data_IF_922570063246
#
_entry.id   IF_922570063246
#
_cell.length_a   1.000
_cell.length_b   1.000
_cell.length_c   1.000
_cell.angle_alpha   90.00
_cell.angle_beta   90.00
_cell.angle_gamma   90.00
#
_symmetry.space_group_name_H-M   'P 1'
#
loop_
_entity.id
_entity.type
_entity.pdbx_description
1 polymer ?
#
# COMPACT_ATOMS: atom_id res chain seq x y z
N UNK A 1 -23.55 7.55 -52.92
CA UNK A 1 -21.75 7.73 -51.96
C UNK A 1 -21.11 6.58 -52.58
N UNK A 2 -19.72 6.88 -53.19
CA UNK A 2 -18.36 6.00 -53.64
C UNK A 2 -18.04 5.29 -52.75
N UNK A 3 -17.74 3.98 -53.31
CA UNK A 3 -16.79 2.68 -52.44
C UNK A 3 -15.12 2.97 -51.71
N UNK A 4 -14.97 3.69 -52.54
CA UNK A 4 -13.38 4.81 -51.57
C UNK A 4 -13.77 5.68 -50.62
N UNK A 5 -14.90 6.22 -50.62
CA UNK A 5 -15.17 6.86 -49.05
C UNK A 5 -15.18 5.93 -47.93
N UNK A 6 -16.09 5.40 -48.53
CA UNK A 6 -16.46 3.97 -47.10
C UNK A 6 -15.45 3.27 -46.40
N UNK A 7 -14.20 2.99 -47.71
CA UNK A 7 -13.13 2.43 -47.12
C UNK A 7 -12.37 3.28 -46.24
N UNK A 8 -12.20 4.51 -46.76
CA UNK A 8 -11.17 5.54 -46.14
C UNK A 8 -12.18 5.90 -44.64
N UNK A 9 -13.01 6.08 -44.33
CA UNK A 9 -13.89 6.17 -43.05
C UNK A 9 -13.32 4.82 -42.17
N UNK A 10 -13.68 3.61 -42.61
CA UNK A 10 -13.60 2.09 -42.15
C UNK A 10 -11.86 2.24 -42.01
N UNK A 11 -11.10 2.37 -42.67
CA UNK A 11 -9.41 2.16 -41.93
C UNK A 11 -9.25 3.48 -41.23
N UNK A 12 -9.42 4.84 -41.02
CA UNK A 12 -9.56 5.81 -40.29
C UNK A 12 -10.07 5.59 -38.66
N UNK A 13 -11.55 5.20 -38.53
CA UNK A 13 -11.89 4.37 -37.41
C UNK A 13 -11.25 3.13 -36.70
N UNK A 14 -10.57 2.37 -37.84
CA UNK A 14 -9.85 1.28 -36.94
C UNK A 14 -8.26 1.54 -36.64
N UNK A 15 -7.71 2.16 -37.08
CA UNK A 15 -6.50 3.44 -36.16
C UNK A 15 -6.78 3.70 -35.42
N UNK A 16 -7.80 5.02 -35.43
CA UNK A 16 -8.25 5.31 -33.71
C UNK A 16 -8.62 4.08 -32.92
N UNK A 17 -8.66 3.28 -32.95
CA UNK A 17 -9.36 2.37 -32.15
C UNK A 17 -7.92 1.45 -31.74
N UNK A 18 -7.14 1.09 -32.63
CA UNK A 18 -5.86 0.55 -32.54
C UNK A 18 -4.76 1.21 -31.71
N UNK A 19 -4.91 2.91 -31.78
CA UNK A 19 -4.34 3.59 -31.14
C UNK A 19 -4.82 4.24 -29.92
N UNK A 20 -5.81 3.80 -29.51
CA UNK A 20 -6.35 4.00 -28.32
C UNK A 20 -6.19 2.81 -27.59
N UNK A 21 -6.19 1.79 -27.76
CA UNK A 21 -6.02 0.31 -27.34
C UNK A 21 -4.30 -0.05 -26.94
N UNK A 22 -3.90 0.65 -27.63
CA UNK A 22 -1.91 0.43 -27.68
C UNK A 22 -1.99 1.47 -26.60
N UNK A 23 -2.74 2.79 -26.11
CA UNK A 23 -2.21 3.32 -25.19
C UNK A 23 -2.77 3.13 -24.03
N UNK A 24 -4.22 2.20 -23.98
CA UNK A 24 -4.46 1.71 -23.13
C UNK A 24 -4.05 0.77 -22.32
N UNK A 25 -2.81 -0.48 -23.12
CA UNK A 25 -2.37 -1.59 -22.66
C UNK A 25 -0.81 -0.73 -22.52
N UNK A 26 -0.77 0.52 -22.46
CA UNK A 26 0.66 0.87 -22.30
C UNK A 26 0.85 0.68 -20.87
N UNK A 27 2.12 0.27 -19.98
CA UNK A 27 2.38 0.71 -19.37
C UNK A 27 2.74 1.93 -18.75
N UNK A 28 2.27 2.45 -17.04
CA UNK A 28 2.27 3.56 -16.34
C UNK A 28 3.93 3.72 -16.23
N UNK A 29 4.38 4.93 -16.66
CA UNK A 29 5.67 5.45 -16.64
C UNK A 29 5.85 5.72 -14.99
N UNK A 30 5.20 6.51 -14.44
CA UNK A 30 5.43 7.36 -13.16
C UNK A 30 3.74 7.42 -12.44
N UNK A 31 4.37 7.14 -11.09
CA UNK A 31 3.39 7.45 -9.82
C UNK A 31 2.57 8.87 -10.24
N UNK A 32 2.85 9.74 -10.88
CA UNK A 32 2.19 10.97 -11.14
C UNK A 32 1.55 10.44 -12.07
N UNK A 33 1.77 9.70 -13.43
CA UNK A 33 0.99 9.54 -14.54
C UNK A 33 -0.44 8.51 -13.74
N UNK A 34 0.32 7.79 -13.18
CA UNK A 34 -1.49 6.65 -12.44
C UNK A 34 -2.51 7.74 -11.80
N UNK A 35 -1.62 8.59 -11.17
CA UNK A 35 -2.52 9.38 -9.92
C UNK A 35 -3.02 10.79 -10.66
N UNK A 36 -2.88 11.21 -11.98
CA UNK A 36 -3.26 11.84 -13.07
C UNK A 36 -4.50 10.68 -13.84
N UNK A 37 -4.26 10.04 -14.30
CA UNK A 37 -4.95 9.11 -15.06
C UNK A 37 -6.16 8.66 -14.31
N UNK A 38 -6.07 8.35 -12.37
CA UNK A 38 -7.05 8.21 -11.66
C UNK A 38 -7.82 9.31 -11.59
N UNK A 39 -7.30 10.38 -11.03
CA UNK A 39 -8.24 11.16 -10.67
C UNK A 39 -9.21 12.24 -12.06
N UNK A 40 -8.71 11.82 -13.51
CA UNK A 40 -9.23 12.25 -14.98
C UNK A 40 -10.54 10.81 -14.84
N UNK A 41 -10.40 9.99 -14.37
CA UNK A 41 -11.54 8.55 -14.04
C UNK A 41 -12.48 9.15 -12.90
N UNK A 42 -11.92 9.85 -11.93
CA UNK A 42 -12.64 9.91 -11.28
C UNK A 42 -14.01 10.99 -11.46
N UNK A 43 -13.29 11.76 -11.49
CA UNK A 43 -13.80 13.00 -12.57
C UNK A 43 -15.17 12.42 -13.38
N UNK A 44 -14.34 12.12 -14.61
CA UNK A 44 -15.13 11.30 -15.70
C UNK A 44 -16.80 10.79 -14.76
N UNK A 45 -16.57 10.21 -13.75
CA UNK A 45 -17.42 9.11 -13.21
C UNK A 45 -18.38 10.61 -12.01
N UNK A 46 -18.13 11.54 -11.92
CA UNK A 46 -18.80 12.70 -11.40
C UNK A 46 -18.76 12.33 -9.81
N UNK A 47 -17.86 11.62 -9.21
CA UNK A 47 -17.15 11.14 -8.06
C UNK A 47 -16.81 12.85 -7.23
N UNK A 48 -16.85 13.03 -5.79
CA UNK A 48 -16.49 13.86 -5.41
C UNK A 48 -14.42 13.32 -5.13
N UNK A 49 -13.70 14.92 -5.57
CA UNK A 49 -12.31 14.09 -5.69
C UNK A 49 -11.23 15.08 -4.15
N UNK A 50 -11.41 13.83 -3.60
CA UNK A 50 -10.04 14.26 -2.47
C UNK A 50 -9.21 14.20 -3.90
N UNK A 51 -8.05 15.04 -3.93
CA UNK A 51 -6.89 14.76 -4.82
C UNK A 51 -5.85 14.08 -4.49
N UNK A 52 -5.48 12.63 -4.94
CA UNK A 52 -4.79 12.03 -4.69
C UNK A 52 -3.26 12.51 -4.57
N UNK A 53 -2.90 12.17 -2.95
CA UNK A 53 -1.16 12.59 -2.91
C UNK A 53 -0.72 11.84 -3.34
N UNK A 54 0.66 12.62 -3.21
CA UNK A 54 1.61 12.02 -3.97
C UNK A 54 1.83 10.25 -3.42
N UNK A 55 2.05 10.50 -1.98
CA UNK A 55 1.86 8.83 -1.50
C UNK A 55 0.92 7.83 -2.02
N UNK A 56 -0.45 8.25 -2.36
CA UNK A 56 -1.43 7.26 -2.73
C UNK A 56 -1.07 7.43 -4.50
N UNK A 57 -0.64 8.14 -4.91
CA UNK A 57 -0.27 7.97 -6.59
C UNK A 57 0.83 7.10 -6.36
N UNK A 58 1.75 7.09 -5.66
CA UNK A 58 2.93 5.89 -5.33
C UNK A 58 2.33 4.27 -4.92
N UNK A 59 1.05 4.58 -3.69
CA UNK A 59 0.60 3.09 -3.56
C UNK A 59 -0.11 2.94 -4.52
N UNK A 60 -0.96 3.63 -5.33
CA UNK A 60 -1.60 3.00 -6.59
C UNK A 60 -0.69 2.13 -7.55
N UNK A 61 0.29 2.69 -7.86
CA UNK A 61 1.48 2.21 -9.22
C UNK A 61 2.24 1.14 -8.16
N UNK A 62 1.89 1.01 -7.09
CA UNK A 62 3.25 -0.26 -6.60
C UNK A 62 2.32 -1.26 -6.96
N UNK A 63 0.61 -0.98 -6.04
CA UNK A 63 -0.03 -1.95 -6.47
C UNK A 63 -0.64 -2.77 -7.53
N UNK A 64 -0.50 -1.46 -8.91
CA UNK A 64 -1.04 -2.21 -9.97
C UNK A 64 0.47 -3.00 -10.33
N UNK A 65 1.23 -2.56 -10.12
CA UNK A 65 2.71 -3.77 -10.51
C UNK A 65 2.82 -4.92 -9.49
N UNK A 66 2.10 -4.71 -8.49
CA UNK A 66 2.36 -5.99 -7.96
C UNK A 66 1.33 -7.41 -8.51
N UNK A 67 0.42 -6.64 -8.64
CA UNK A 67 -0.73 -7.21 -9.98
C UNK A 67 -0.21 -7.65 -10.98
N UNK A 68 0.57 -6.78 -11.50
CA UNK A 68 0.99 -7.28 -12.99
C UNK A 68 -0.44 -6.78 -13.91
N UNK A 69 -0.80 -5.50 -13.70
CA UNK A 69 -2.18 -5.17 -14.09
C UNK A 69 -1.59 -3.06 -14.15
N UNK A 70 -0.20 -2.74 -14.38
CA UNK A 70 -0.13 -1.48 -14.39
C UNK A 70 0.05 -0.75 -15.62
N UNK A 71 -1.50 -0.83 -16.18
CA UNK A 71 -1.64 0.29 -17.60
C UNK A 71 -3.23 0.70 -17.00
N UNK A 72 -3.77 1.35 -18.22
CA UNK A 72 -4.89 2.15 -18.13
C UNK A 72 -6.12 1.33 -17.80
N UNK A 73 -6.41 -0.06 -19.07
CA UNK A 73 -7.17 -0.71 -19.24
C UNK A 73 -7.25 -1.17 -18.07
N UNK A 74 -6.52 -1.54 -17.16
CA UNK A 74 -6.55 -2.36 -15.76
C UNK A 74 -7.21 -1.41 -14.88
N UNK A 75 -6.47 -0.21 -14.54
CA UNK A 75 -7.08 0.39 -13.60
C UNK A 75 -8.92 1.52 -13.84
N UNK A 76 -8.72 1.40 -15.21
CA UNK A 76 -10.30 1.20 -15.59
C UNK A 76 -11.57 0.46 -14.87
N UNK A 77 -10.63 -1.11 -15.29
CA UNK A 77 -11.23 -2.13 -14.61
C UNK A 77 -11.59 -1.98 -13.44
N UNK A 78 -10.70 -2.01 -12.62
CA UNK A 78 -11.15 -1.64 -11.16
C UNK A 78 -12.05 -0.70 -10.92
N UNK A 79 -11.58 0.38 -11.36
CA UNK A 79 -12.79 1.76 -10.72
C UNK A 79 -14.44 1.19 -11.55
N UNK A 80 -14.22 0.22 -12.57
CA UNK A 80 -15.81 -0.13 -12.79
C UNK A 80 -16.58 -1.00 -12.27
N UNK A 81 -15.24 -1.98 -10.69
CA UNK A 81 -16.23 -3.11 -10.17
C UNK A 81 -15.83 -2.60 -8.95
N UNK A 82 -15.14 -1.38 -8.48
CA UNK A 82 -15.59 -0.78 -7.35
C UNK A 82 -16.66 0.21 -6.69
N UNK A 83 -17.13 0.30 -5.71
CA UNK A 83 -18.27 1.12 -5.28
C UNK A 83 -17.58 2.26 -4.77
N UNK A 84 -17.29 2.96 -5.37
CA UNK A 84 -16.46 4.26 -5.11
C UNK A 84 -17.81 5.27 -4.17
N UNK A 85 -18.69 5.19 -4.21
CA UNK A 85 -19.96 6.15 -4.01
C UNK A 85 -19.50 6.86 -2.72
N UNK A 86 -20.07 8.38 -2.79
CA UNK A 86 -20.05 8.81 -1.37
C UNK A 86 -21.11 8.92 -0.87
N UNK A 87 -22.09 8.31 -1.14
CA UNK A 87 -23.67 7.98 -0.65
C UNK A 87 -23.43 7.72 1.00
N UNK A 88 -24.50 8.23 1.44
CA UNK A 88 -24.15 7.86 3.49
C UNK A 88 -24.42 6.27 3.37
N UNK A 89 -24.99 5.56 2.60
CA UNK A 89 -24.99 4.08 2.74
C UNK A 89 -23.93 3.28 2.15
N UNK A 90 -23.08 4.00 1.51
CA UNK A 90 -21.69 3.37 0.43
C UNK A 90 -20.76 2.48 1.33
N UNK A 91 -20.01 1.80 0.61
CA UNK A 91 -19.02 0.70 1.24
C UNK A 91 -17.49 1.57 1.08
N UNK A 92 -17.74 2.84 0.65
CA UNK A 92 -16.62 3.59 0.86
C UNK A 92 -16.33 4.63 2.22
N UNK A 93 -17.73 4.83 2.33
CA UNK A 93 -18.40 5.41 3.77
C UNK A 93 -17.67 4.66 5.13
N UNK A 94 -18.19 3.34 4.98
CA UNK A 94 -17.67 2.43 5.70
C UNK A 94 -16.66 1.89 6.10
N UNK A 95 -15.88 1.89 5.08
CA UNK A 95 -14.40 1.91 4.86
C UNK A 95 -13.17 3.10 5.74
N UNK A 96 -14.23 4.16 5.34
CA UNK A 96 -13.36 5.06 6.06
C UNK A 96 -13.83 5.50 7.63
N UNK A 97 -14.97 4.68 8.58
CA UNK A 97 -15.24 4.56 9.67
C UNK A 97 -14.31 3.64 10.14
N UNK A 98 -13.94 2.19 9.48
CA UNK A 98 -13.18 1.33 9.66
C UNK A 98 -11.64 1.94 10.31
N UNK A 99 -11.21 3.17 9.63
CA UNK A 99 -9.86 3.54 9.75
C UNK A 99 -9.75 5.37 10.38
N UNK A 100 -11.56 5.65 11.38
CA UNK A 100 -11.51 6.78 11.89
C UNK A 100 -10.32 6.89 13.48
N UNK A 101 -9.55 7.80 13.44
CA UNK A 101 -9.49 9.39 12.81
C UNK A 101 -8.54 9.29 12.22
N UNK A 102 -7.96 8.40 11.37
CA UNK A 102 -6.87 8.67 10.04
C UNK A 102 -7.72 9.20 9.41
N UNK A 103 -7.10 9.68 8.45
CA UNK A 103 -7.68 10.03 6.76
C UNK A 103 -7.58 9.54 6.13
N UNK A 104 -8.18 8.81 5.10
CA UNK A 104 -8.19 7.79 3.50
C UNK A 104 -8.29 8.03 2.79
N UNK A 105 -8.05 7.84 2.21
CA UNK A 105 -8.70 8.45 0.48
C UNK A 105 -9.22 7.50 -0.42
N UNK A 106 -9.94 6.96 -1.72
CA UNK A 106 -10.23 6.35 -2.63
C UNK A 106 -9.33 5.14 -2.85
N UNK A 107 -7.75 5.77 -3.07
CA UNK A 107 -6.93 4.66 -3.82
C UNK A 107 -6.73 3.39 -2.54
N UNK A 108 -6.65 3.92 -0.66
CA UNK A 108 -6.63 3.14 0.31
C UNK A 108 -7.29 2.16 -0.19
N UNK A 109 -8.88 2.89 -0.08
CA UNK A 109 -9.84 1.78 -0.42
C UNK A 109 -9.89 0.53 -1.39
N UNK A 110 -9.31 0.85 -2.17
CA UNK A 110 -9.33 -0.20 -3.68
C UNK A 110 -8.18 -0.97 -3.36
N UNK A 111 -7.09 -0.83 -2.85
CA UNK A 111 -5.93 -1.25 -2.46
C UNK A 111 -6.31 -2.40 -1.04
N UNK A 112 -7.37 -2.05 0.11
CA UNK A 112 -7.75 -2.61 0.98
C UNK A 112 -8.93 -3.62 0.55
N UNK A 113 -9.94 -3.33 -0.50
CA UNK A 113 -11.00 -4.44 -0.77
C UNK A 113 -10.47 -5.27 -1.46
N UNK A 114 -8.93 -4.97 -2.38
CA UNK A 114 -8.46 -6.32 -2.98
C UNK A 114 -7.44 -7.17 -2.02
N UNK A 115 -6.97 -6.51 -0.86
CA UNK A 115 -5.89 -7.47 -0.23
C UNK A 115 -6.34 -7.94 1.08
N UNK A 116 -7.64 -6.87 1.42
CA UNK A 116 -8.19 -7.39 2.86
C UNK A 116 -9.78 -7.86 2.74
N UNK A 117 -10.22 -7.61 2.25
CA UNK A 117 -11.59 -8.14 1.38
C UNK A 117 -11.50 -9.21 0.72
N UNK A 118 -11.12 -9.23 -0.54
CA UNK A 118 -11.30 -10.36 -1.52
C UNK A 118 -10.20 -10.90 -1.11
N UNK A 119 -8.87 -10.86 -0.81
CA UNK A 119 -8.20 -12.00 -0.65
C UNK A 119 -8.66 -13.04 0.70
N UNK A 120 -9.61 -12.29 1.49
CA UNK A 120 -10.21 -12.97 2.69
C UNK A 120 -10.82 -13.87 2.45
N UNK A 121 -11.44 -13.54 1.52
CA UNK A 121 -12.59 -14.86 0.39
C UNK A 121 -12.01 -15.47 -0.43
N UNK A 122 -10.65 -16.04 -0.73
CA UNK A 122 -10.13 -16.67 -1.41
C UNK A 122 -9.41 -17.10 -0.71
N UNK A 123 -9.53 -18.21 0.14
CA UNK A 123 -8.40 -19.04 1.05
C UNK A 123 -7.20 -19.56 0.34
N UNK A 124 -6.13 -18.48 0.08
CA UNK A 124 -5.16 -19.29 -0.76
C UNK A 124 -3.96 -17.75 -0.55
N UNK A 125 -3.05 -18.71 0.68
CA UNK A 125 -1.67 -18.44 0.70
C UNK A 125 -1.01 -19.31 -0.19
N UNK A 126 -0.44 -18.69 -1.06
CA UNK A 126 0.70 -19.75 -1.64
C UNK A 126 1.94 -19.36 -0.68
N UNK A 127 1.77 -20.55 0.15
CA UNK A 127 3.08 -20.30 1.18
C UNK A 127 4.09 -20.48 0.64
N UNK A 128 4.82 -19.63 -0.06
CA UNK A 128 6.13 -19.65 -0.68
C UNK A 128 7.21 -19.08 0.84
N UNK A 129 8.06 -20.17 0.96
CA UNK A 129 8.69 -19.86 2.18
C UNK A 129 9.78 -18.70 1.79
N UNK A 130 9.51 -17.82 2.74
CA UNK A 130 9.96 -16.45 2.82
C UNK A 130 11.31 -16.40 3.06
N UNK A 131 12.58 -16.29 2.33
CA UNK A 131 13.67 -16.27 2.85
C UNK A 131 14.12 -14.79 4.23
N UNK A 132 14.84 -15.01 5.12
CA UNK A 132 15.23 -13.80 6.32
C UNK A 132 15.16 -12.61 5.48
N UNK A 133 15.62 -12.54 4.66
CA UNK A 133 15.34 -11.35 4.10
C UNK A 133 14.51 -10.62 3.41
N UNK A 134 14.09 -10.91 2.63
CA UNK A 134 12.32 -10.99 2.15
C UNK A 134 11.59 -10.62 3.59
N UNK A 135 11.43 -11.35 4.62
CA UNK A 135 10.50 -10.72 6.08
C UNK A 135 11.42 -9.86 6.38
N UNK A 136 12.80 -9.64 6.49
CA UNK A 136 12.94 -8.39 7.16
C UNK A 136 12.74 -7.15 5.99
N UNK A 137 12.67 -7.15 4.88
CA UNK A 137 12.24 -6.15 3.66
C UNK A 137 10.78 -5.97 4.08
N UNK A 138 9.81 -7.00 4.09
CA UNK A 138 8.24 -6.65 4.08
C UNK A 138 8.27 -5.83 5.51
N UNK A 139 8.95 -6.01 6.52
CA UNK A 139 8.79 -5.62 7.84
C UNK A 139 8.81 -4.29 7.50
N UNK A 140 10.21 -3.79 7.19
CA UNK A 140 10.49 -2.50 6.89
C UNK A 140 9.75 -1.52 6.21
N UNK A 141 9.04 -2.25 4.82
CA UNK A 141 8.63 -1.90 3.73
C UNK A 141 7.15 -1.62 4.45
N UNK A 142 6.86 -2.36 5.38
CA UNK A 142 5.29 -2.06 6.48
C UNK A 142 5.48 -1.02 6.88
N UNK A 143 6.35 -0.55 7.47
CA UNK A 143 6.76 0.71 8.68
C UNK A 143 6.42 1.81 8.13
N UNK A 144 7.20 1.89 6.46
CA UNK A 144 7.51 3.12 5.55
C UNK A 144 6.09 3.51 4.90
N UNK A 145 5.39 2.28 4.78
CA UNK A 145 3.82 2.38 4.04
C UNK A 145 3.33 2.90 4.79
N UNK A 146 3.43 2.86 5.96
CA UNK A 146 2.22 3.42 7.63
C UNK A 146 2.71 4.88 7.52
N UNK A 147 4.24 5.33 7.57
CA UNK A 147 4.48 6.61 8.29
C UNK A 147 3.75 7.69 6.28
N UNK A 148 3.96 6.76 5.47
CA UNK A 148 3.57 7.33 4.10
C UNK A 148 1.94 7.22 3.64
N UNK A 149 1.00 6.29 4.00
CA UNK A 149 -0.07 6.73 3.44
C UNK A 149 -0.97 6.90 5.06
N UNK A 150 -0.11 7.52 6.40
CA UNK A 150 -1.05 7.83 7.18
C UNK A 150 -0.27 9.17 7.74
N UNK A 151 -0.07 10.02 7.27
CA UNK A 151 0.94 11.40 7.56
C UNK A 151 -0.51 11.97 8.64
N UNK A 152 -1.02 11.64 9.39
CA UNK A 152 -2.04 12.56 10.03
C UNK A 152 -1.21 14.16 10.43
N UNK A 153 -2.46 14.94 10.44
CA UNK A 153 -1.09 16.23 10.83
C UNK A 153 -0.54 16.29 12.23
N UNK A 154 -0.74 15.34 13.35
CA UNK A 154 0.02 15.26 14.70
C UNK A 154 1.15 14.07 14.24
N UNK A 155 1.09 13.14 12.98
CA UNK A 155 1.65 11.89 12.81
C UNK A 155 1.75 10.93 13.84
N UNK A 156 0.88 11.56 14.99
CA UNK A 156 0.46 10.30 16.05
C UNK A 156 -0.21 9.02 16.25
N UNK A 157 -1.35 9.23 15.33
CA UNK A 157 -2.35 8.31 15.49
C UNK A 157 -1.92 7.17 15.08
N UNK A 158 -1.54 7.07 14.30
CA UNK A 158 -1.04 5.85 13.59
C UNK A 158 -0.38 4.63 14.52
N UNK A 159 0.82 5.65 15.03
CA UNK A 159 1.91 5.21 15.74
C UNK A 159 1.00 4.81 17.20
N UNK A 160 0.41 5.46 17.49
CA UNK A 160 -0.47 5.28 19.07
C UNK A 160 -1.11 3.87 18.30
N UNK A 161 -1.72 3.54 17.26
CA UNK A 161 -2.59 2.11 17.01
C UNK A 161 -1.18 1.17 16.65
N UNK A 162 -0.45 1.44 16.10
CA UNK A 162 0.99 0.65 15.82
C UNK A 162 1.69 0.03 17.40
N UNK A 163 1.53 0.93 18.75
CA UNK A 163 2.14 0.44 19.86
C UNK A 163 1.11 0.15 20.73
N UNK A 164 -0.32 0.19 20.40
CA UNK A 164 -1.68 -0.43 21.20
C UNK A 164 -1.78 -1.41 21.91
N UNK A 165 -0.96 -2.37 21.17
CA UNK A 165 -0.63 -4.10 21.42
C UNK A 165 0.35 -4.31 22.61
N UNK A 166 -0.56 -5.16 22.99
CA UNK A 166 0.59 -5.05 24.80
C UNK A 166 2.20 -6.38 24.11
N UNK A 167 3.13 -5.68 23.76
CA UNK A 167 4.44 -6.12 23.99
C UNK A 167 5.32 -6.05 24.94
N UNK A 168 5.98 -6.27 26.33
CA UNK A 168 6.88 -6.53 26.58
C UNK A 168 8.70 -6.20 25.90
N UNK A 169 8.60 -6.62 24.72
CA UNK A 169 9.48 -6.68 23.81
C UNK A 169 10.06 -6.17 22.15
N UNK A 170 8.12 -5.04 21.83
CA UNK A 170 8.50 -4.46 20.44
C UNK A 170 9.72 -3.63 20.51
N UNK A 171 10.04 -2.53 21.58
CA UNK A 171 11.24 -2.01 21.60
C UNK A 171 12.61 -1.99 21.05
N UNK A 172 12.66 -3.94 22.02
CA UNK A 172 14.37 -4.03 21.45
C UNK A 172 14.00 -4.96 19.85
N UNK A 173 12.50 -5.38 19.64
CA UNK A 173 12.81 -6.07 18.32
C UNK A 173 12.86 -4.76 17.20
N UNK A 174 12.51 -3.29 17.28
CA UNK A 174 12.62 -1.93 16.38
C UNK A 174 13.66 -1.85 16.88
N UNK A 175 14.17 -1.39 17.69
CA UNK A 175 15.56 -1.39 17.67
C UNK A 175 16.80 -2.35 17.13
N UNK A 176 16.52 -3.52 17.66
CA UNK A 176 16.89 -4.84 16.29
C UNK A 176 17.15 -3.83 14.78
N UNK A 177 15.73 -3.84 14.26
CA UNK A 177 15.41 -3.37 13.17
C UNK A 177 16.27 -2.24 12.90
N UNK A 178 16.28 -1.35 13.29
CA UNK A 178 17.59 0.29 13.19
C UNK A 178 18.98 -0.12 12.80
N UNK A 179 19.45 -1.96 13.50
CA UNK A 179 20.94 -1.63 13.56
C UNK A 179 21.22 -1.68 12.38
N UNK A 180 22.64 -1.30 12.06
CA UNK A 180 23.58 -0.85 10.55
C UNK A 180 23.98 -2.54 9.75
N UNK A 181 23.83 -3.54 10.87
CA UNK A 181 23.90 -5.15 10.86
C UNK A 181 23.49 -5.60 9.74
N UNK A 182 21.53 -4.77 9.60
CA UNK A 182 20.33 -5.16 8.70
C UNK A 182 20.80 -5.65 7.37
N UNK A 183 21.81 -4.18 6.77
CA UNK A 183 22.72 -4.00 5.43
C UNK A 183 23.07 -5.07 5.36
N UNK A 184 23.66 -5.85 5.87
CA UNK A 184 24.61 -7.14 5.93
C UNK A 184 23.77 -8.45 5.02
N UNK A 185 22.36 -8.59 5.92
CA UNK A 185 21.50 -9.39 5.97
C UNK A 185 20.78 -9.05 4.44
N UNK A 186 20.08 -8.12 4.32
CA UNK A 186 19.87 -8.03 3.17
C UNK A 186 20.80 -8.20 2.00
N UNK A 187 21.73 -7.77 1.76
CA UNK A 187 22.53 -8.56 1.17
C UNK A 187 23.25 -10.36 0.99
N UNK A 188 22.75 -10.50 2.04
CA UNK A 188 22.89 -12.05 1.84
C UNK A 188 23.59 -13.06 3.16
N UNK A 189 23.63 -12.03 4.18
CA UNK A 189 24.82 -12.38 5.48
C UNK A 189 23.32 -13.46 6.02
N UNK A 190 23.86 -14.59 6.58
CA UNK A 190 23.11 -15.08 7.67
C UNK A 190 22.65 -14.38 9.26
N UNK A 191 21.16 -14.82 9.23
CA UNK A 191 20.96 -14.75 10.93
C UNK A 191 22.06 -15.40 11.66
N UNK A 192 21.57 -14.58 13.02
CA UNK A 192 22.33 -15.53 14.07
C UNK A 192 20.74 -16.52 14.73
N UNK A 193 21.12 -17.16 15.58
CA UNK A 193 19.86 -18.30 16.12
C UNK A 193 18.40 -17.24 17.19
N UNK A 194 19.69 -16.14 17.74
CA UNK A 194 18.68 -15.39 18.33
C UNK A 194 18.71 -13.95 17.07
N UNK A 195 19.16 -13.98 16.49
CA UNK A 195 18.12 -12.47 15.16
C UNK A 195 17.08 -13.44 14.46
N UNK A 196 17.39 -14.68 14.30
CA UNK A 196 16.18 -15.11 13.56
C UNK A 196 15.00 -15.53 14.44
N UNK A 197 14.83 -15.67 15.31
CA UNK A 197 14.21 -15.08 16.99
C UNK A 197 13.44 -14.17 16.84
N UNK A 198 13.89 -13.19 16.89
CA UNK A 198 13.56 -11.55 17.09
C UNK A 198 12.62 -11.40 15.43
N UNK A 199 13.28 -11.62 14.23
CA UNK A 199 12.45 -11.65 13.08
C UNK A 199 11.20 -12.60 13.23
N UNK A 200 11.46 -13.92 13.77
CA UNK A 200 10.10 -13.97 13.86
C UNK A 200 8.75 -13.83 14.90
N UNK A 201 9.37 -12.86 15.87
CA UNK A 201 8.82 -12.44 16.72
C UNK A 201 7.89 -11.05 15.99
N UNK A 202 8.81 -10.29 15.25
CA UNK A 202 8.24 -9.34 14.36
C UNK A 202 7.15 -9.43 13.27
N UNK A 203 7.89 -10.81 12.73
CA UNK A 203 6.86 -11.47 11.94
C UNK A 203 5.54 -11.52 12.44
N UNK A 204 5.51 -12.65 13.66
CA UNK A 204 4.21 -13.02 13.63
C UNK A 204 3.62 -11.51 14.29
N UNK A 205 3.85 -10.60 14.65
CA UNK A 205 3.44 -9.64 15.55
C UNK A 205 2.74 -9.44 14.13
N UNK A 206 3.45 -8.18 13.31
CA UNK A 206 2.50 -7.94 12.01
C UNK A 206 1.61 -8.79 11.63
N UNK A 207 1.58 -10.12 11.40
CA UNK A 207 0.58 -10.80 10.66
C UNK A 207 -0.77 -11.16 11.73
N UNK A 208 -0.31 -11.03 12.71
CA UNK A 208 -1.50 -11.25 13.96
C UNK A 208 -1.80 -9.82 14.61
N UNK A 209 -1.62 -9.13 13.69
CA UNK A 209 -1.84 -7.50 14.28
C UNK A 209 -3.33 -7.15 14.20
N UNK A 210 -3.82 -6.53 15.19
CA UNK A 210 -5.08 -6.21 15.07
C UNK A 210 -5.97 -5.19 14.54
N UNK A 211 -5.13 -3.82 14.45
CA UNK A 211 -5.30 -2.71 13.58
C UNK A 211 -5.19 -2.74 12.45
N UNK A 212 -6.05 -2.43 11.30
CA UNK A 212 -6.54 -2.02 10.43
C UNK A 212 -5.18 -1.78 9.58
N UNK A 213 -5.09 -0.23 9.74
CA UNK A 213 -3.90 0.31 9.27
C UNK A 213 -2.49 -0.65 8.98
N UNK A 214 -2.26 -1.53 10.08
CA UNK A 214 -1.19 -2.09 10.30
C UNK A 214 -1.36 -3.88 9.24
N UNK A 215 -2.76 -3.91 9.38
CA UNK A 215 -2.82 -5.21 8.41
C UNK A 215 -2.72 -4.88 7.16
N UNK A 216 -3.32 -3.56 6.73
CA UNK A 216 -3.04 -3.12 5.12
C UNK A 216 -1.81 -2.82 4.75
N UNK A 217 -0.91 -2.20 5.49
CA UNK A 217 0.88 -1.82 5.09
C UNK A 217 1.13 -3.19 5.03
N UNK A 218 1.24 -4.07 5.79
CA UNK A 218 1.65 -5.27 5.63
C UNK A 218 1.25 -6.69 4.98
N UNK A 219 -0.10 -6.38 4.76
CA UNK A 219 -0.63 -6.96 3.64
C UNK A 219 0.35 -6.32 1.91
N UNK A 220 0.27 -5.17 2.19
CA UNK A 220 0.81 -4.59 1.03
C UNK A 220 1.84 -5.09 0.57
N UNK A 221 2.83 -4.97 1.77
CA UNK A 221 4.12 -5.11 1.21
C UNK A 221 4.64 -6.75 1.15
N UNK A 222 3.89 -7.48 2.35
CA UNK A 222 3.28 -9.34 1.37
C UNK A 222 3.51 -9.15 0.47
N UNK A 223 2.40 -8.31 -0.30
CA UNK A 223 2.04 -8.70 -1.69
C UNK A 223 2.75 -7.92 -2.79
N UNK A 224 4.54 -7.74 -2.76
CA UNK A 224 5.49 -7.62 -3.58
C UNK A 224 5.04 -5.84 -3.51
N UNK A 225 4.58 -5.12 -3.00
CA UNK A 225 4.45 -3.50 -2.91
C UNK A 225 5.83 -3.26 -1.72
N UNK A 226 7.09 -3.62 -2.14
CA UNK A 226 8.23 -3.38 -1.00
C UNK A 226 8.90 -2.17 -1.37
N UNK A 227 9.08 -1.59 -0.61
CA UNK A 227 9.83 -0.50 -0.39
C UNK A 227 11.57 -0.42 -0.56
N UNK A 228 12.10 0.77 -1.06
CA UNK A 228 13.33 0.78 -1.18
C UNK A 228 13.99 0.81 0.35
N UNK A 229 13.73 0.19 0.97
CA UNK A 229 14.40 -0.17 2.08
C UNK A 229 16.26 0.16 2.56
N UNK A 230 16.77 0.09 1.60
CA UNK A 230 18.01 0.39 1.85
C UNK A 230 18.37 1.67 1.71
N UNK A 231 17.70 2.63 0.34
CA UNK A 231 17.46 3.90 0.54
C UNK A 231 16.83 4.72 1.12
N UNK A 232 15.91 4.13 1.58
CA UNK A 232 14.73 4.91 2.78
C UNK A 232 15.04 4.86 4.33
N UNK A 233 16.45 3.67 4.44
CA UNK A 233 16.75 3.74 5.97
C UNK A 233 16.96 4.65 6.93
N UNK A 234 17.00 6.49 6.07
CA UNK A 234 16.92 7.17 7.32
C UNK A 234 15.74 7.48 7.92
N UNK A 235 15.10 7.40 6.52
CA UNK A 235 13.71 7.74 7.38
C UNK A 235 13.05 6.62 8.37
N UNK A 236 12.95 5.43 7.80
CA UNK A 236 12.74 4.42 8.91
C UNK A 236 13.20 4.02 10.65
N UNK A 237 14.77 4.70 10.71
CA UNK A 237 15.39 4.85 11.56
C UNK A 237 15.09 6.41 12.73
N UNK A 238 14.58 6.99 12.11
CA UNK A 238 13.07 8.53 12.31
C UNK A 238 12.27 7.98 13.04
N UNK A 239 11.52 6.67 12.05
CA UNK A 239 10.02 6.83 12.65
C UNK A 239 10.38 5.86 13.53
N UNK A 240 11.45 4.67 13.68
CA UNK A 240 11.43 3.60 15.24
C UNK A 240 11.87 4.58 16.05
N UNK A 241 12.46 5.60 16.43
CA UNK A 241 13.24 6.27 17.44
C UNK A 241 12.11 6.99 17.70
N UNK A 242 10.65 7.59 17.08
CA UNK A 242 9.53 8.19 17.39
C UNK A 242 8.70 7.32 18.05
N UNK A 243 8.76 5.84 17.42
CA UNK A 243 7.71 4.54 18.18
C UNK A 243 8.47 4.50 19.38
N UNK A 244 9.59 4.54 19.19
CA UNK A 244 10.57 4.34 20.97
C UNK A 244 10.25 4.89 21.62
N UNK A 245 10.48 6.28 21.41
CA UNK A 245 9.84 6.74 22.21
C UNK A 245 8.60 6.96 22.74
N UNK A 246 7.58 6.97 22.14
CA UNK A 246 6.37 6.79 22.58
C UNK A 246 5.98 5.37 23.54
N UNK A 247 6.86 4.22 23.32
CA UNK A 247 6.53 3.49 24.20
C UNK A 247 6.55 3.05 25.80
N UNK A 248 8.00 4.67 25.46
CA UNK A 248 8.68 4.85 26.95
C UNK A 248 7.56 5.94 27.68
N UNK A 249 6.89 5.93 26.98
CA UNK A 249 5.84 7.39 27.62
C UNK A 249 4.61 6.80 28.82
N UNK A 250 4.59 6.79 29.74
CA UNK A 250 3.36 6.73 30.46
C UNK A 250 2.26 7.25 30.23
N UNK A 251 1.46 6.40 29.74
CA UNK A 251 -0.36 6.46 29.00
C UNK A 251 -0.84 7.05 30.02
N UNK A 252 -0.68 8.68 29.79
CA UNK A 252 -1.74 9.80 30.91
C UNK A 252 -3.54 8.80 30.20
N UNK A 253 -4.14 8.27 31.17
CA UNK A 253 -5.49 7.40 30.47
C UNK A 253 -6.05 8.82 30.98
N UNK A 254 -6.42 10.03 30.01
CA UNK A 254 -7.47 10.49 30.82
C UNK A 254 -8.52 10.30 30.66
N UNK A 255 -9.33 9.90 31.09
CA UNK A 255 -10.53 9.57 31.37
C UNK A 255 -11.56 10.80 31.20
#
# INVERSE_FOLDING_TARGET
MSPTVMKNVSMAHRLGSSREEAKDNQEFATANEVGHFFQKLLWVAGQELENPTSASSEALKSFLESINKNNRASLRGFLRNSSLSTGPESAYKEFKRRYEPMDVNQVLYIIDEEFLVREARIVTTPDRPQTSAEKIRIIMSTILWMDNLFPSCEGMVWKMRFISFPIFSLKESLDWLRKVRQRGFLTGHQLSDHDKNILNKLWNWFDTHDQRPVKLAFAMASHGMVRDVLNERGQLSHIIDDLNKLIGMPVRLGI
#
